data_IF_528795804291
#
_entry.id   IF_528795804291
#
_cell.length_a   1.000
_cell.length_b   1.000
_cell.length_c   1.000
_cell.angle_alpha   90.00
_cell.angle_beta   90.00
_cell.angle_gamma   90.00
#
_symmetry.space_group_name_H-M   'P 1'
#
loop_
_entity.id
_entity.type
_entity.pdbx_description
1 polymer ?
#
# COMPACT_ATOMS: atom_id res chain seq x y z
N UNK A 1 2.45 4.15 6.90
CA UNK A 1 3.58 2.86 5.95
C UNK A 1 4.73 3.44 4.99
N UNK A 2 5.68 2.78 4.72
CA UNK A 2 6.80 3.23 4.48
C UNK A 2 6.90 2.80 2.87
N UNK A 3 6.87 3.46 1.61
CA UNK A 3 6.93 3.56 0.28
C UNK A 3 8.67 2.75 -0.48
N UNK A 4 9.28 3.10 0.84
CA UNK A 4 10.92 2.87 0.29
C UNK A 4 10.72 1.05 0.29
N UNK A 5 10.15 0.36 1.29
CA UNK A 5 10.72 -0.91 1.91
C UNK A 5 9.49 -1.31 0.78
N UNK A 6 8.53 -0.58 0.70
CA UNK A 6 7.76 -1.44 -0.92
C UNK A 6 8.23 -1.81 -2.29
N UNK A 7 8.88 -0.75 -2.63
CA UNK A 7 9.76 -0.71 -3.38
C UNK A 7 11.05 -1.70 -3.50
N UNK A 8 11.62 -1.50 -2.36
CA UNK A 8 12.73 -2.69 -2.34
C UNK A 8 12.31 -4.15 -2.69
N UNK A 9 11.15 -4.25 -2.08
CA UNK A 9 10.51 -5.90 -2.62
C UNK A 9 10.03 -5.80 -4.04
N UNK A 10 9.88 -4.91 -4.68
CA UNK A 10 9.19 -4.33 -5.88
C UNK A 10 10.41 -5.08 -6.69
N UNK A 11 11.76 -4.42 -6.74
CA UNK A 11 12.39 -4.36 -6.99
C UNK A 11 13.16 -5.76 -7.49
N UNK A 12 13.37 -6.67 -6.35
CA UNK A 12 13.85 -7.72 -6.29
C UNK A 12 13.17 -8.90 -6.95
N UNK A 13 11.80 -8.74 -6.75
CA UNK A 13 10.68 -9.79 -7.14
C UNK A 13 10.36 -9.79 -8.90
N UNK A 14 11.26 -10.09 -9.86
CA UNK A 14 10.65 -9.86 -10.84
C UNK A 14 9.41 -11.09 -11.52
N UNK A 15 8.90 -11.87 -10.76
CA UNK A 15 8.17 -12.89 -10.92
C UNK A 15 7.46 -13.08 -9.24
N UNK A 16 5.97 -12.70 -9.29
CA UNK A 16 5.06 -12.31 -8.16
C UNK A 16 4.62 -13.62 -7.89
N UNK A 17 6.06 -13.80 -6.69
CA UNK A 17 5.72 -15.45 -5.64
C UNK A 17 6.02 -15.53 -4.98
N UNK A 18 7.46 -15.19 -4.89
CA UNK A 18 7.95 -14.91 -3.15
C UNK A 18 7.88 -13.94 -2.51
N UNK A 19 7.22 -13.78 -1.69
CA UNK A 19 7.16 -13.08 -0.19
C UNK A 19 6.80 -14.26 0.11
N UNK A 20 7.97 -14.66 0.99
CA UNK A 20 7.80 -15.52 2.43
C UNK A 20 6.69 -15.07 3.48
N UNK A 21 5.69 -16.26 3.82
CA UNK A 21 4.91 -16.17 4.21
C UNK A 21 5.48 -15.38 6.04
N UNK A 22 4.96 -14.27 6.17
CA UNK A 22 5.31 -13.06 7.04
C UNK A 22 4.30 -12.80 7.71
N UNK A 23 4.14 -12.73 9.28
CA UNK A 23 3.61 -12.30 10.06
C UNK A 23 2.35 -11.70 10.33
N UNK A 24 1.41 -10.72 10.82
CA UNK A 24 1.27 -9.51 10.51
C UNK A 24 1.90 -8.47 11.64
N UNK A 25 2.85 -9.46 12.65
CA UNK A 25 4.20 -8.64 13.15
C UNK A 25 5.37 -8.03 12.56
N UNK A 26 5.45 -9.10 11.90
CA UNK A 26 6.72 -8.95 10.49
C UNK A 26 6.10 -7.78 9.85
N UNK A 27 5.23 -7.52 9.04
CA UNK A 27 4.42 -7.03 8.27
C UNK A 27 4.46 -5.47 8.72
N UNK A 28 3.99 -5.20 10.04
CA UNK A 28 3.95 -3.98 10.48
C UNK A 28 5.49 -3.18 10.45
N UNK A 29 6.56 -4.27 10.98
CA UNK A 29 7.38 -3.89 11.37
C UNK A 29 8.17 -3.29 9.76
N UNK A 30 7.77 -4.14 8.77
CA UNK A 30 8.85 -3.43 7.56
C UNK A 30 7.43 -2.83 6.77
N UNK A 31 6.42 -2.70 6.79
CA UNK A 31 5.63 -1.67 6.16
C UNK A 31 5.41 -0.70 6.89
N UNK A 32 5.31 -0.38 8.29
CA UNK A 32 5.07 0.25 9.54
C UNK A 32 3.29 -0.08 9.70
N UNK A 33 2.85 0.13 10.15
CA UNK A 33 1.41 0.25 10.49
C UNK A 33 0.42 0.11 9.98
N UNK A 34 -0.60 -0.65 9.34
CA UNK A 34 -1.80 -0.88 8.77
C UNK A 34 -2.63 -0.07 8.94
N UNK A 35 -3.33 0.59 7.84
CA UNK A 35 -4.06 2.35 8.12
C UNK A 35 -5.67 1.85 8.63
N UNK A 36 -6.25 2.86 9.18
CA UNK A 36 -6.99 2.07 10.02
C UNK A 36 -8.15 2.29 8.50
N UNK A 37 -9.07 1.02 8.58
CA UNK A 37 -10.37 1.33 7.59
C UNK A 37 -10.77 2.37 7.40
N UNK A 38 -11.31 3.34 8.20
CA UNK A 38 -11.68 4.39 8.36
C UNK A 38 -10.67 5.79 6.95
N UNK A 39 -9.47 5.69 7.27
CA UNK A 39 -8.14 6.04 6.68
C UNK A 39 -8.52 5.33 4.84
N UNK A 40 -8.36 4.32 4.65
CA UNK A 40 -8.71 3.67 3.40
C UNK A 40 -9.84 4.17 2.99
N UNK A 41 -11.00 4.29 3.74
CA UNK A 41 -12.64 4.60 2.40
C UNK A 41 -12.77 5.97 2.25
N UNK A 42 -11.74 7.20 3.40
CA UNK A 42 -11.63 8.43 2.94
C UNK A 42 -10.84 8.78 1.92
N UNK A 43 -9.67 7.93 1.96
CA UNK A 43 -8.71 8.07 0.89
C UNK A 43 -9.57 7.58 -0.72
N UNK A 44 -10.18 6.66 -0.69
CA UNK A 44 -10.97 6.23 -1.84
C UNK A 44 -12.08 6.86 -2.52
N UNK A 45 -12.69 7.66 -1.26
CA UNK A 45 -13.66 8.76 -1.79
C UNK A 45 -12.98 9.69 -2.31
N UNK A 46 -12.22 10.26 -1.66
CA UNK A 46 -11.14 11.35 -2.35
C UNK A 46 -10.78 11.33 -3.37
N UNK A 47 -9.70 10.23 -3.77
CA UNK A 47 -9.28 9.97 -5.40
C UNK A 47 -10.79 9.53 -6.09
N UNK A 48 -11.71 9.53 -6.00
CA UNK A 48 -12.97 9.70 -7.13
C UNK A 48 -13.59 11.00 -7.14
N UNK A 49 -13.10 12.13 -6.24
CA UNK A 49 -13.50 12.98 -6.69
C UNK A 49 -12.57 13.91 -7.40
N UNK A 50 -11.12 13.39 -7.28
CA UNK A 50 -10.21 14.34 -7.99
C UNK A 50 -10.43 13.68 -9.32
N UNK A 51 -10.91 12.39 -9.90
CA UNK A 51 -10.79 11.90 -11.06
C UNK A 51 -12.12 12.59 -12.10
N UNK A 52 -12.59 13.03 -11.04
CA UNK A 52 -13.97 13.90 -11.87
C UNK A 52 -13.78 15.06 -12.16
N UNK A 53 -12.64 15.89 -11.87
CA UNK A 53 -12.25 17.20 -11.46
C UNK A 53 -11.20 17.32 -12.76
N UNK A 54 -10.19 16.31 -13.31
CA UNK A 54 -9.27 16.21 -14.59
C UNK A 54 -10.06 16.04 -15.93
N UNK A 55 -11.28 16.11 -15.93
CA UNK A 55 -11.91 15.67 -17.20
C UNK A 55 -12.63 16.50 -17.63
N UNK A 56 -12.20 18.12 -18.23
CA UNK A 56 -12.90 19.04 -18.66
C UNK A 56 -11.93 20.02 -19.04
#
# INVERSE_FOLDING_TARGET
MNLKNILALSRSNKSRSCIPAMTNAQLSAFFGDKPARSDILNRMKNRNHQATRTTL
#
